data_IF_880058074089
#
_entry.id   IF_880058074089
#
_cell.length_a   1.000
_cell.length_b   1.000
_cell.length_c   1.000
_cell.angle_alpha   90.00
_cell.angle_beta   90.00
_cell.angle_gamma   90.00
#
_symmetry.space_group_name_H-M   'P 1'
#
loop_
_entity.id
_entity.type
_entity.pdbx_description
1 polymer ?
#
# COMPACT_ATOMS: atom_id res chain seq x y z
N UNK A 1 -41.14 33.09 23.61
CA UNK A 1 -41.29 31.70 23.69
C UNK A 1 -42.96 31.50 24.75
N UNK A 2 -43.56 31.28 23.82
CA UNK A 2 -44.79 30.70 24.28
C UNK A 2 -44.77 29.70 24.92
N UNK A 3 -44.73 29.01 26.10
CA UNK A 3 -44.46 27.56 26.29
C UNK A 3 -46.06 27.46 27.01
N UNK A 4 -46.34 26.69 25.94
CA UNK A 4 -48.03 26.40 26.33
C UNK A 4 -48.00 25.59 27.71
N UNK A 5 -48.81 26.25 28.62
CA UNK A 5 -49.34 25.59 29.77
C UNK A 5 -50.01 24.07 29.71
N UNK A 6 -49.29 23.20 28.95
CA UNK A 6 -49.73 22.40 28.63
C UNK A 6 -49.35 20.88 29.26
N UNK A 7 -47.88 21.62 29.52
CA UNK A 7 -46.96 20.07 29.68
C UNK A 7 -46.94 19.79 31.30
N UNK A 8 -47.21 20.41 32.03
CA UNK A 8 -47.53 20.29 33.18
C UNK A 8 -48.82 19.14 33.95
N UNK A 9 -50.07 19.04 33.11
CA UNK A 9 -51.17 18.33 33.56
C UNK A 9 -51.62 16.80 32.39
N UNK A 10 -50.32 16.74 31.71
CA UNK A 10 -50.89 15.43 30.91
C UNK A 10 -50.28 14.00 31.14
N UNK A 11 -50.49 13.02 31.45
CA UNK A 11 -49.72 11.72 32.10
C UNK A 11 -49.69 10.93 31.15
N UNK A 12 -50.39 11.18 29.87
CA UNK A 12 -50.90 10.20 28.50
C UNK A 12 -50.65 10.85 27.45
N UNK A 13 -49.83 10.29 26.39
CA UNK A 13 -49.51 11.09 24.96
C UNK A 13 -51.21 11.37 24.12
N UNK A 14 -52.21 9.99 24.28
CA UNK A 14 -53.02 10.06 23.31
C UNK A 14 -53.96 11.27 23.69
N UNK A 15 -54.13 11.78 25.23
CA UNK A 15 -54.96 12.61 26.08
C UNK A 15 -54.46 14.31 25.16
N UNK A 16 -52.64 14.10 24.84
CA UNK A 16 -52.32 15.53 24.15
C UNK A 16 -52.82 15.44 23.24
N UNK A 17 -52.83 15.39 21.88
CA UNK A 17 -53.51 15.02 20.74
C UNK A 17 -54.94 15.84 20.41
N UNK A 18 -55.71 15.11 21.20
CA UNK A 18 -57.25 15.44 21.17
C UNK A 18 -57.30 16.97 21.69
N UNK A 19 -56.72 17.88 22.49
CA UNK A 19 -56.99 18.94 23.22
C UNK A 19 -56.08 20.11 22.11
N UNK A 20 -55.01 19.70 21.31
CA UNK A 20 -54.54 20.31 20.58
C UNK A 20 -55.62 20.87 19.42
N UNK A 21 -56.71 20.27 19.36
CA UNK A 21 -57.46 20.98 17.92
C UNK A 21 -57.87 22.07 18.24
N UNK A 22 -58.06 22.57 19.80
CA UNK A 22 -58.80 23.57 20.35
C UNK A 22 -58.28 24.73 20.98
N UNK A 23 -57.26 25.01 20.66
CA UNK A 23 -55.63 25.64 21.20
C UNK A 23 -55.15 26.49 19.53
N UNK A 24 -55.48 28.01 20.10
CA UNK A 24 -55.21 28.74 18.97
C UNK A 24 -53.57 28.51 18.58
N UNK A 25 -52.63 27.88 19.26
CA UNK A 25 -51.19 27.20 18.53
C UNK A 25 -51.03 25.71 18.34
N UNK A 26 -52.35 25.58 17.99
CA UNK A 26 -53.22 24.08 17.14
C UNK A 26 -52.75 24.13 16.07
N UNK A 27 -52.51 24.60 15.08
CA UNK A 27 -52.35 24.87 13.69
C UNK A 27 -50.51 24.82 13.76
N UNK A 28 -49.64 25.20 14.30
CA UNK A 28 -48.21 25.18 15.01
C UNK A 28 -48.07 24.05 14.96
N UNK A 29 -48.74 22.94 16.38
CA UNK A 29 -49.06 21.78 16.83
C UNK A 29 -49.85 20.56 15.44
N UNK A 30 -50.29 21.24 14.53
CA UNK A 30 -50.74 20.37 13.54
C UNK A 30 -49.42 19.94 12.62
N UNK A 31 -48.87 21.22 12.61
CA UNK A 31 -47.40 21.07 11.24
C UNK A 31 -46.21 20.43 12.07
N UNK A 32 -46.11 19.92 13.23
CA UNK A 32 -45.41 19.55 14.02
C UNK A 32 -46.11 17.60 13.87
N UNK A 33 -47.51 17.15 13.50
CA UNK A 33 -48.00 15.99 13.68
C UNK A 33 -47.85 15.62 12.00
N UNK A 34 -47.70 16.44 11.57
CA UNK A 34 -47.90 15.94 10.15
C UNK A 34 -46.05 15.67 9.43
N UNK A 35 -45.49 16.27 10.01
CA UNK A 35 -43.94 16.10 10.17
C UNK A 35 -43.28 14.40 10.67
N UNK A 36 -44.24 13.90 11.60
CA UNK A 36 -44.03 12.98 12.75
C UNK A 36 -44.77 11.98 10.84
N UNK A 37 -45.53 12.27 10.24
CA UNK A 37 -46.17 11.19 9.48
C UNK A 37 -45.07 10.42 8.54
N UNK A 38 -43.47 10.89 8.15
CA UNK A 38 -42.66 10.40 7.68
C UNK A 38 -42.45 10.61 6.42
N UNK A 39 -41.63 10.78 5.16
CA UNK A 39 -41.56 10.75 4.21
C UNK A 39 -40.50 9.78 3.67
N UNK A 40 -41.16 9.33 2.63
CA UNK A 40 -40.72 8.42 1.60
C UNK A 40 -39.32 8.81 0.99
N UNK A 41 -37.93 8.09 1.40
CA UNK A 41 -36.49 8.39 0.78
C UNK A 41 -36.34 7.09 -0.10
N UNK A 42 -35.38 7.40 -1.08
CA UNK A 42 -35.08 6.53 -1.77
C UNK A 42 -33.59 6.46 -1.42
N UNK A 43 -33.44 5.03 -1.04
CA UNK A 43 -31.83 4.99 -1.05
C UNK A 43 -31.53 3.47 -2.40
N UNK A 44 -30.83 4.40 -3.33
CA UNK A 44 -29.75 4.01 -4.63
C UNK A 44 -31.26 3.32 -5.84
N UNK A 45 -31.13 1.86 -6.23
CA UNK A 45 -31.84 2.29 -7.26
C UNK A 45 -33.28 0.99 -6.95
N UNK A 46 -33.05 0.38 -5.63
CA UNK A 46 -34.05 -0.47 -5.63
C UNK A 46 -34.40 -0.60 -4.04
N UNK A 47 -34.71 0.37 -3.41
CA UNK A 47 -34.95 0.27 -2.19
C UNK A 47 -35.72 1.92 -1.71
N UNK A 48 -36.62 2.15 -1.38
CA UNK A 48 -37.40 3.22 -0.88
C UNK A 48 -37.61 2.64 0.83
N UNK A 49 -37.40 3.91 1.98
CA UNK A 49 -37.39 3.62 3.44
C UNK A 49 -38.27 5.10 3.63
N UNK A 50 -39.13 4.58 4.29
CA UNK A 50 -39.77 5.56 5.63
C UNK A 50 -38.69 6.27 6.22
N UNK A 51 -38.71 7.80 5.83
CA UNK A 51 -37.93 8.38 7.39
C UNK A 51 -38.80 9.10 8.11
N UNK A 52 -38.93 9.03 9.24
CA UNK A 52 -39.15 10.06 10.58
C UNK A 52 -38.52 11.19 11.05
N UNK A 53 -37.53 11.28 10.51
CA UNK A 53 -36.08 12.14 10.82
C UNK A 53 -36.84 13.89 10.31
N UNK A 54 -36.57 14.75 11.51
CA UNK A 54 -37.07 16.09 11.63
C UNK A 54 -36.04 17.01 11.29
N UNK A 55 -34.61 16.26 11.08
CA UNK A 55 -33.84 17.18 10.53
C UNK A 55 -33.22 16.53 9.10
N UNK A 56 -33.12 17.69 8.49
CA UNK A 56 -32.86 17.52 6.68
C UNK A 56 -31.79 16.79 6.86
N UNK A 57 -31.47 15.59 5.80
CA UNK A 57 -30.78 15.26 5.59
C UNK A 57 -29.74 16.10 4.88
N UNK A 58 -27.94 16.28 5.72
CA UNK A 58 -27.48 17.13 4.69
C UNK A 58 -26.38 16.86 4.24
N UNK A 59 -25.85 15.41 4.10
CA UNK A 59 -25.33 14.63 3.27
C UNK A 59 -25.89 13.14 3.06
N UNK A 60 -25.60 12.61 1.70
CA UNK A 60 -26.30 11.43 0.93
C UNK A 60 -25.21 10.32 1.73
N UNK A 61 -26.54 9.20 1.65
CA UNK A 61 -25.90 7.73 2.37
C UNK A 61 -25.03 7.81 2.02
N UNK A 62 -23.09 7.30 2.48
CA UNK A 62 -22.22 7.24 1.16
C UNK A 62 -22.35 5.80 1.30
N UNK A 63 -21.96 5.52 0.04
CA UNK A 63 -21.90 3.91 -0.13
C UNK A 63 -20.55 3.19 0.13
N UNK A 64 -21.57 2.26 0.80
CA UNK A 64 -20.44 1.44 2.05
C UNK A 64 -19.62 0.88 0.91
N UNK A 65 -19.75 0.42 -0.33
CA UNK A 65 -18.93 -0.58 -1.61
C UNK A 65 -17.90 0.34 -2.24
N UNK A 66 -17.87 1.87 -1.55
CA UNK A 66 -17.44 2.74 -2.85
C UNK A 66 -15.77 2.27 -2.64
N UNK A 67 -15.23 1.69 -1.59
CA UNK A 67 -13.61 1.23 -1.98
C UNK A 67 -13.50 0.11 -2.86
N UNK A 68 -14.67 -0.56 -2.95
CA UNK A 68 -14.16 -1.74 -3.57
C UNK A 68 -14.16 -1.39 -5.04
N UNK A 69 -15.67 -0.81 -5.11
CA UNK A 69 -15.71 -0.25 -6.46
C UNK A 69 -14.86 0.79 -7.28
N UNK A 70 -14.36 1.98 -6.56
CA UNK A 70 -13.58 2.81 -6.83
C UNK A 70 -11.83 2.42 -7.41
N UNK A 71 -11.67 1.47 -5.90
CA UNK A 71 -10.50 0.85 -6.33
C UNK A 71 -10.16 -0.14 -7.63
N UNK A 72 -11.20 -1.05 -7.72
CA UNK A 72 -11.29 -1.61 -9.05
C UNK A 72 -11.38 -0.97 -10.11
N UNK A 73 -12.12 -0.17 -10.02
CA UNK A 73 -11.91 1.01 -11.28
C UNK A 73 -11.00 1.49 -11.57
N UNK A 74 -10.20 2.55 -10.44
CA UNK A 74 -8.98 3.18 -10.42
C UNK A 74 -7.76 1.77 -11.47
N UNK A 75 -8.12 0.83 -10.37
CA UNK A 75 -6.80 -0.20 -11.22
C UNK A 75 -7.11 -0.69 -12.91
N UNK A 76 -8.36 -0.43 -13.49
CA UNK A 76 -8.73 -0.77 -14.43
C UNK A 76 -8.00 0.22 -15.43
N UNK A 77 -8.24 1.67 -14.84
CA UNK A 77 -8.14 3.04 -15.70
C UNK A 77 -6.55 2.79 -15.87
N UNK A 78 -5.87 2.66 -14.63
CA UNK A 78 -4.28 3.17 -14.69
C UNK A 78 -3.56 2.60 -14.25
N UNK A 79 -3.85 1.54 -12.91
CA UNK A 79 -2.99 0.50 -12.75
C UNK A 79 -2.40 -0.60 -13.32
N UNK A 80 -3.50 -0.97 -13.88
CA UNK A 80 -3.15 -2.36 -15.27
C UNK A 80 -1.95 -1.18 -16.32
N UNK A 81 -2.31 -0.10 -16.89
CA UNK A 81 -1.24 0.61 -17.44
C UNK A 81 0.47 0.49 -16.73
N UNK A 82 0.28 1.25 -15.19
CA UNK A 82 1.17 1.26 -14.64
C UNK A 82 2.24 -0.52 -14.74
N UNK A 83 1.43 -1.40 -14.11
CA UNK A 83 2.02 -2.80 -14.44
C UNK A 83 2.58 -2.98 -15.51
N UNK A 84 1.73 -2.80 -16.85
CA UNK A 84 2.80 -3.14 -18.15
C UNK A 84 3.88 -2.33 -18.63
N UNK A 85 3.60 -1.02 -17.99
CA UNK A 85 4.85 -0.29 -17.87
C UNK A 85 6.15 -0.26 -16.93
N UNK A 86 5.78 -1.18 -16.18
CA UNK A 86 7.31 -1.67 -14.85
C UNK A 86 7.63 -2.08 -15.24
N UNK A 87 7.08 -3.16 -15.87
CA UNK A 87 7.79 -4.63 -17.13
C UNK A 87 8.33 -4.26 -18.39
N UNK A 88 7.58 -3.46 -19.12
CA UNK A 88 8.17 -2.88 -20.47
C UNK A 88 8.81 -1.52 -20.56
N UNK A 89 10.01 -1.40 -20.93
CA UNK A 89 10.05 -2.54 -22.25
C UNK A 89 11.39 -3.01 -21.74
N UNK A 90 11.30 -4.50 -22.69
CA UNK A 90 12.00 -4.98 -22.50
C UNK A 90 13.02 -5.90 -24.07
N UNK A 91 14.17 -5.90 -24.12
CA UNK A 91 14.95 -5.62 -24.75
C UNK A 91 16.07 -7.09 -24.95
N UNK A 92 16.13 -7.38 -25.87
CA UNK A 92 17.09 -8.40 -25.90
C UNK A 92 18.23 -8.65 -25.26
N UNK A 93 19.47 -9.42 -25.03
CA UNK A 93 20.52 -9.36 -25.09
C UNK A 93 21.76 -8.63 -25.43
N UNK A 94 21.37 -8.20 -26.75
CA UNK A 94 22.30 -7.90 -27.28
C UNK A 94 21.41 -6.26 -27.80
N UNK A 95 20.34 -6.21 -27.30
CA UNK A 95 19.68 -4.81 -27.16
C UNK A 95 19.56 -4.59 -28.86
N UNK A 96 19.27 -5.42 -29.59
CA UNK A 96 19.05 -5.09 -31.06
C UNK A 96 17.91 -5.16 -31.04
N UNK A 97 16.81 -6.10 -30.34
CA UNK A 97 15.02 -5.31 -30.20
C UNK A 97 14.25 -5.38 -28.96
N UNK A 98 13.47 -4.58 -29.23
CA UNK A 98 12.76 -3.83 -28.13
C UNK A 98 11.25 -4.26 -28.01
N UNK A 99 10.41 -4.77 -27.53
CA UNK A 99 9.41 -4.94 -26.83
C UNK A 99 8.91 -3.75 -26.28
N UNK A 100 7.55 -3.03 -26.92
CA UNK A 100 7.08 -1.74 -26.19
C UNK A 100 5.45 -2.17 -25.84
N UNK A 101 5.22 -1.43 -24.64
CA UNK A 101 3.42 -1.50 -24.70
C UNK A 101 3.17 -0.44 -24.87
N UNK A 102 1.60 -0.95 -25.64
CA UNK A 102 1.36 0.18 -26.53
C UNK A 102 -0.31 0.82 -25.84
N UNK A 103 -0.71 -0.48 -25.34
CA UNK A 103 -2.13 -0.26 -24.96
C UNK A 103 -2.97 -1.75 -24.74
N UNK A 104 -3.98 -1.00 -24.03
CA UNK A 104 -4.81 -2.61 -23.57
C UNK A 104 -6.27 -2.58 -23.80
N UNK A 105 -7.16 -3.70 -24.17
CA UNK A 105 -8.55 -3.40 -23.94
C UNK A 105 -8.83 -4.84 -23.66
N UNK A 106 -10.42 -4.26 -22.56
CA UNK A 106 -11.38 -5.41 -22.31
C UNK A 106 -12.51 -5.53 -22.86
N UNK A 107 -12.37 -6.56 -23.59
CA UNK A 107 -13.79 -6.92 -24.61
C UNK A 107 -14.61 -7.67 -23.57
N UNK A 108 -15.86 -7.92 -23.94
CA UNK A 108 -17.24 -7.94 -23.58
C UNK A 108 -16.98 -9.34 -22.90
N UNK A 109 -17.59 -9.78 -21.45
CA UNK A 109 -17.58 -11.00 -20.83
C UNK A 109 -18.39 -12.24 -21.60
N UNK A 110 -17.35 -13.25 -21.57
CA UNK A 110 -18.28 -14.51 -22.44
C UNK A 110 -19.53 -14.67 -22.05
N UNK A 111 -19.55 -14.98 -20.59
CA UNK A 111 -20.70 -15.35 -19.83
C UNK A 111 -21.62 -13.89 -19.19
N UNK A 112 -22.90 -13.88 -19.34
CA UNK A 112 -23.18 -13.08 -17.83
C UNK A 112 -23.27 -13.34 -16.61
N UNK A 113 -23.93 -12.89 -15.89
CA UNK A 113 -23.67 -12.99 -14.36
C UNK A 113 -24.19 -14.37 -13.78
N UNK A 114 -25.72 -14.53 -14.63
CA UNK A 114 -26.02 -15.58 -14.08
C UNK A 114 -26.00 -16.95 -14.74
N UNK A 115 -25.70 -16.93 -15.82
CA UNK A 115 -25.15 -18.18 -16.40
C UNK A 115 -23.14 -18.49 -15.94
N UNK A 116 -22.99 -17.43 -15.89
CA UNK A 116 -21.40 -17.86 -14.66
C UNK A 116 -22.14 -18.66 -13.66
N UNK A 117 -22.83 -18.04 -12.47
CA UNK A 117 -23.18 -18.67 -11.56
C UNK A 117 -23.71 -20.14 -11.82
N UNK A 118 -24.75 -20.36 -13.26
CA UNK A 118 -25.04 -21.59 -13.14
C UNK A 118 -24.23 -22.82 -13.75
N UNK A 119 -23.08 -22.19 -14.45
CA UNK A 119 -22.03 -23.02 -15.47
C UNK A 119 -21.09 -23.32 -14.36
N UNK A 120 -20.92 -22.96 -13.48
CA UNK A 120 -19.69 -22.91 -12.43
C UNK A 120 -18.27 -22.19 -12.90
N UNK A 121 -18.89 -21.32 -13.74
CA UNK A 121 -17.74 -20.29 -14.17
C UNK A 121 -17.24 -19.06 -13.93
N UNK A 122 -16.43 -18.84 -14.33
CA UNK A 122 -15.67 -17.10 -13.81
C UNK A 122 -16.17 -16.61 -14.33
N UNK A 123 -16.96 -14.87 -14.10
CA UNK A 123 -17.52 -13.81 -14.49
C UNK A 123 -16.38 -13.02 -14.80
N UNK A 124 -15.53 -12.80 -16.39
CA UNK A 124 -14.33 -12.75 -16.86
C UNK A 124 -14.58 -12.07 -17.88
N UNK A 125 -13.87 -11.26 -18.65
CA UNK A 125 -13.76 -10.31 -20.25
C UNK A 125 -12.03 -11.09 -20.19
N UNK A 126 -11.83 -11.41 -21.68
CA UNK A 126 -11.26 -11.23 -22.51
C UNK A 126 -10.06 -10.31 -22.49
N UNK A 127 -8.62 -9.99 -21.89
CA UNK A 127 -8.07 -9.06 -21.92
C UNK A 127 -7.27 -8.85 -23.21
N UNK A 128 -7.37 -7.74 -24.36
CA UNK A 128 -6.42 -8.06 -25.41
C UNK A 128 -5.07 -6.88 -24.67
N UNK A 129 -4.08 -7.19 -25.07
CA UNK A 129 -2.63 -6.18 -25.35
C UNK A 129 -2.32 -5.62 -26.70
N UNK A 130 -2.06 -4.95 -26.78
CA UNK A 130 -1.43 -3.96 -28.02
C UNK A 130 0.17 -4.03 -27.72
N UNK A 131 1.08 -4.94 -28.23
CA UNK A 131 2.29 -5.00 -27.89
C UNK A 131 3.50 -4.03 -29.43
N UNK A 132 4.40 -3.61 -29.63
CA UNK A 132 4.89 -2.85 -30.55
C UNK A 132 6.36 -3.48 -30.79
N UNK A 133 6.92 -4.41 -31.61
CA UNK A 133 8.31 -5.10 -31.24
C UNK A 133 8.81 -4.44 -32.21
N UNK A 134 10.12 -3.81 -31.92
CA UNK A 134 11.10 -3.23 -32.52
C UNK A 134 12.20 -3.41 -32.75
N UNK A 135 13.24 -3.63 -34.24
CA UNK A 135 14.03 -3.55 -34.76
C UNK A 135 15.02 -2.55 -34.99
N UNK A 136 15.76 -2.35 -34.14
CA UNK A 136 17.00 -1.46 -34.23
C UNK A 136 18.26 -1.53 -35.12
N UNK A 137 18.07 -3.03 -35.75
CA UNK A 137 18.77 -3.03 -37.02
C UNK A 137 18.74 -2.65 -38.22
N UNK A 138 17.38 -3.05 -38.32
CA UNK A 138 16.35 -3.04 -39.31
C UNK A 138 15.28 -1.66 -39.53
N UNK A 139 14.92 -1.67 -38.54
CA UNK A 139 13.96 -0.03 -38.47
C UNK A 139 12.96 -0.58 -38.59
N UNK A 140 12.19 -2.16 -38.78
CA UNK A 140 10.91 -2.22 -38.75
C UNK A 140 10.61 -2.50 -37.33
N UNK A 141 9.31 -2.10 -37.52
CA UNK A 141 8.54 -2.30 -36.46
C UNK A 141 6.54 -2.55 -36.39
N UNK A 142 7.02 -3.82 -35.74
CA UNK A 142 5.34 -4.74 -36.22
C UNK A 142 4.66 -4.14 -34.57
N UNK A 143 3.81 -3.91 -34.99
CA UNK A 143 2.08 -3.45 -33.73
C UNK A 143 1.25 -4.88 -33.97
N UNK A 144 1.04 -5.63 -33.04
CA UNK A 144 0.18 -6.74 -33.10
C UNK A 144 -0.80 -6.74 -31.07
N UNK A 145 -2.05 -6.88 -31.23
CA UNK A 145 -3.04 -7.33 -30.75
C UNK A 145 -2.37 -8.94 -30.12
N UNK A 146 -2.22 -8.61 -28.42
CA UNK A 146 -2.09 -10.48 -28.42
C UNK A 146 -3.32 -10.53 -27.37
N UNK A 147 -4.08 -11.38 -27.63
CA UNK A 147 -4.51 -11.89 -26.08
C UNK A 147 -3.80 -12.48 -25.44
N UNK A 148 -3.98 -11.94 -23.90
CA UNK A 148 -3.49 -11.97 -22.84
C UNK A 148 -3.94 -12.65 -21.79
N UNK A 149 -5.01 -13.05 -21.80
CA UNK A 149 -6.12 -13.89 -20.90
C UNK A 149 -7.42 -13.62 -20.76
N UNK A 150 -8.05 -14.16 -19.55
CA UNK A 150 -9.15 -13.77 -19.24
C UNK A 150 -9.25 -13.05 -17.72
N UNK A 151 -9.66 -12.14 -18.01
CA UNK A 151 -9.36 -10.83 -16.69
C UNK A 151 -10.66 -11.08 -15.89
N UNK A 152 -10.65 -11.51 -14.75
CA UNK A 152 -11.93 -11.03 -13.80
C UNK A 152 -12.61 -10.09 -13.61
N UNK A 153 -14.03 -9.90 -13.90
CA UNK A 153 -14.42 -8.89 -13.31
C UNK A 153 -15.55 -8.54 -12.39
N UNK A 154 -15.37 -6.96 -11.65
CA UNK A 154 -16.26 -6.88 -10.26
C UNK A 154 -17.90 -6.85 -10.97
N UNK A 155 -18.21 -7.35 -9.94
CA UNK A 155 -20.25 -6.98 -10.32
C UNK A 155 -20.48 -5.95 -9.79
N UNK A 156 -21.90 -5.20 -10.02
CA UNK A 156 -22.50 -4.00 -9.48
C UNK A 156 -22.12 -4.14 -7.66
N UNK A 157 -21.84 -4.80 -7.62
CA UNK A 157 -21.79 -5.36 -5.44
C UNK A 157 -20.52 -5.57 -5.24
N UNK A 158 -19.60 -5.24 -6.24
CA UNK A 158 -18.36 -5.30 -5.54
C UNK A 158 -17.39 -6.46 -5.33
N UNK A 159 -18.23 -7.42 -5.61
CA UNK A 159 -17.87 -9.50 -5.79
C UNK A 159 -17.48 -9.66 -7.07
N UNK A 160 -16.88 -10.57 -6.87
CA UNK A 160 -15.91 -11.26 -8.40
C UNK A 160 -17.30 -12.66 -8.22
N UNK A 161 -17.16 -13.19 -9.71
CA UNK A 161 -17.51 -14.64 -9.80
C UNK A 161 -16.35 -15.09 -9.73
N UNK A 162 -15.76 -16.18 -9.19
CA UNK A 162 -14.57 -17.08 -9.87
C UNK A 162 -15.16 -18.61 -9.63
N UNK A 163 -15.55 -19.48 -10.68
CA UNK A 163 -16.10 -20.93 -10.66
C UNK A 163 -17.62 -21.14 -9.87
N UNK A 164 -18.41 -20.27 -10.40
CA UNK A 164 -19.32 -20.21 -9.89
C UNK A 164 -19.98 -19.62 -8.45
N UNK A 165 -18.86 -19.49 -7.74
CA UNK A 165 -18.70 -18.83 -6.21
C UNK A 165 -18.74 -17.13 -6.42
N UNK A 166 -19.56 -16.52 -5.40
CA UNK A 166 -18.97 -15.21 -5.07
C UNK A 166 -18.32 -15.32 -4.03
N UNK A 167 -17.44 -14.39 -4.96
CA UNK A 167 -15.81 -14.09 -3.85
C UNK A 167 -16.33 -11.95 -3.24
N UNK A 168 -15.05 -12.28 -2.84
CA UNK A 168 -14.76 -10.87 -2.24
C UNK A 168 -13.32 -10.15 -1.74
N UNK A 169 -12.63 -9.34 -2.82
CA UNK A 169 -11.46 -8.80 -2.07
C UNK A 169 -11.62 -8.34 -0.48
N UNK A 170 -10.74 -8.66 0.32
CA UNK A 170 -11.15 -7.87 1.71
C UNK A 170 -9.88 -7.00 1.44
N UNK A 171 -10.07 -5.54 2.03
CA UNK A 171 -9.18 -4.71 2.21
C UNK A 171 -8.02 -4.77 2.99
N UNK A 172 -6.45 -4.57 2.71
CA UNK A 172 -5.86 -4.81 4.24
C UNK A 172 -5.06 -3.51 4.07
N UNK A 173 -5.05 -3.21 5.85
CA UNK A 173 -4.32 -2.03 6.40
C UNK A 173 -3.08 -2.42 6.72
N UNK A 174 -1.88 -2.36 5.56
CA UNK A 174 -0.64 -2.33 6.08
C UNK A 174 -0.24 -0.60 6.28
N UNK A 175 0.87 -1.69 6.85
CA UNK A 175 2.35 -0.14 7.11
C UNK A 175 2.45 0.63 6.07
N UNK A 176 2.23 2.16 5.85
CA UNK A 176 2.67 3.16 4.83
C UNK A 176 4.14 2.96 5.09
N UNK A 177 4.65 3.17 3.80
CA UNK A 177 6.42 3.18 3.08
C UNK A 177 6.60 4.67 4.28
N UNK A 178 7.87 4.41 4.65
CA UNK A 178 8.58 5.02 5.54
C UNK A 178 9.21 4.70 6.62
N UNK A 179 9.36 5.58 7.42
CA UNK A 179 10.95 5.27 8.41
C UNK A 179 9.96 5.54 9.67
N UNK A 180 10.24 4.25 10.87
CA UNK A 180 9.78 3.82 11.62
C UNK A 180 10.64 3.94 13.15
N UNK A 181 10.19 4.16 14.23
CA UNK A 181 11.09 4.16 15.21
C UNK A 181 10.47 3.62 16.50
N UNK A 182 11.56 2.54 16.89
CA UNK A 182 10.50 2.08 18.56
C UNK A 182 11.62 1.63 19.01
N UNK A 183 11.34 1.98 20.38
CA UNK A 183 11.94 1.14 21.81
C UNK A 183 11.75 -0.10 22.07
N UNK A 184 12.56 -0.92 22.77
CA UNK A 184 12.19 -2.15 23.61
C UNK A 184 13.34 -2.09 25.02
N UNK A 185 12.12 -2.01 26.13
CA UNK A 185 13.34 -2.58 27.48
C UNK A 185 12.98 -3.86 27.12
N UNK A 186 14.97 -3.98 27.63
CA UNK A 186 15.60 -5.61 27.80
C UNK A 186 14.97 -5.86 29.36
N UNK A 187 14.84 -7.20 29.85
CA UNK A 187 14.67 -7.81 31.18
C UNK A 187 15.33 -7.44 32.02
N UNK A 188 16.41 -6.27 31.40
CA UNK A 188 17.70 -5.67 33.21
C UNK A 188 16.82 -4.25 32.96
N UNK A 189 16.09 -4.03 32.53
CA UNK A 189 15.23 -2.27 32.37
C UNK A 189 16.01 -1.40 31.65
N UNK A 190 17.26 -1.97 30.44
CA UNK A 190 17.93 -1.37 29.95
C UNK A 190 16.83 -0.95 28.43
N UNK A 191 17.27 0.02 27.72
CA UNK A 191 16.36 0.50 26.73
C UNK A 191 17.37 0.42 25.71
N UNK A 192 16.68 -0.57 24.23
CA UNK A 192 17.37 -1.09 22.96
C UNK A 192 16.28 0.04 22.25
N UNK A 193 17.25 0.37 21.28
CA UNK A 193 16.44 1.52 19.95
C UNK A 193 16.32 0.59 18.95
N UNK A 194 14.94 0.51 18.21
CA UNK A 194 14.96 0.13 17.28
C UNK A 194 14.42 0.85 15.76
N UNK A 195 15.11 1.03 14.49
CA UNK A 195 14.17 1.90 13.12
C UNK A 195 14.38 1.03 12.16
N UNK A 196 12.87 0.87 11.57
CA UNK A 196 12.56 0.17 10.44
C UNK A 196 12.60 0.67 9.34
N UNK A 197 13.26 0.72 7.88
CA UNK A 197 12.39 1.38 6.97
C UNK A 197 11.86 0.39 6.17
N UNK A 198 10.48 0.74 5.85
CA UNK A 198 10.05 0.11 5.00
C UNK A 198 9.55 1.33 3.57
N UNK A 199 10.00 0.11 2.67
CA UNK A 199 9.67 0.73 0.89
C UNK A 199 8.55 0.43 0.88
N UNK A 200 8.16 1.13 -0.20
CA UNK A 200 6.67 0.55 -0.94
C UNK A 200 6.81 -0.57 -1.83
N UNK A 201 8.01 -0.84 -2.65
CA UNK A 201 8.61 -2.03 -2.97
C UNK A 201 10.02 -2.41 -2.64
N UNK A 202 10.10 -3.77 -2.27
CA UNK A 202 11.47 -3.58 -1.79
C UNK A 202 11.66 -4.48 -0.40
N UNK A 203 12.78 -4.63 -0.26
CA UNK A 203 13.53 -5.01 0.95
C UNK A 203 13.16 -4.01 2.10
N UNK A 204 12.89 -4.58 3.67
CA UNK A 204 12.85 -4.26 4.44
C UNK A 204 14.23 -4.07 5.11
N UNK A 205 14.48 -2.41 5.37
CA UNK A 205 15.85 -2.49 6.19
C UNK A 205 15.29 -2.40 7.86
N UNK A 206 16.22 -3.01 8.64
CA UNK A 206 15.83 -3.21 9.95
C UNK A 206 17.04 -2.46 10.87
N UNK A 207 17.34 -1.96 11.69
CA UNK A 207 18.48 -1.38 12.99
C UNK A 207 17.76 -1.39 13.89
N UNK A 208 18.68 -2.49 14.78
CA UNK A 208 18.45 -2.54 16.34
C UNK A 208 19.87 -2.01 17.21
N UNK A 209 19.58 -1.29 17.97
CA UNK A 209 20.41 -2.01 19.00
C UNK A 209 20.34 -2.96 20.58
N UNK A 210 21.48 -3.58 20.72
CA UNK A 210 21.53 -4.77 21.55
C UNK A 210 22.05 -4.04 23.21
N UNK A 211 21.30 -4.97 24.41
CA UNK A 211 21.83 -5.01 25.76
C UNK A 211 23.63 -4.51 25.74
N UNK A 212 24.84 -4.91 25.22
CA UNK A 212 25.69 -4.61 25.06
C UNK A 212 26.25 -3.19 23.94
N UNK A 213 25.14 -2.29 24.14
CA UNK A 213 25.12 -1.09 22.97
C UNK A 213 26.02 -1.44 21.34
N UNK A 214 25.68 -2.23 20.87
CA UNK A 214 26.11 -2.32 19.24
C UNK A 214 24.97 -2.66 18.84
N UNK A 215 24.99 -1.26 17.59
CA UNK A 215 24.12 -1.70 16.61
C UNK A 215 23.96 -2.82 15.76
N UNK A 216 23.22 -3.40 15.32
CA UNK A 216 22.93 -4.45 14.11
C UNK A 216 21.85 -3.52 13.17
N UNK A 217 22.25 -4.43 12.03
CA UNK A 217 21.57 -4.34 10.80
C UNK A 217 20.78 -6.16 10.30
N UNK A 218 19.21 -5.73 9.73
CA UNK A 218 18.64 -6.55 8.98
C UNK A 218 18.44 -6.42 7.88
N UNK A 219 18.57 -6.93 6.73
CA UNK A 219 17.48 -7.19 5.20
C UNK A 219 16.72 -8.22 5.41
N UNK A 220 15.65 -7.53 5.40
CA UNK A 220 14.06 -8.63 4.71
C UNK A 220 14.20 -10.13 5.61
N UNK A 221 14.44 -9.85 6.72
CA UNK A 221 14.17 -10.73 7.85
C UNK A 221 15.09 -11.87 8.01
N UNK A 222 16.31 -11.34 7.72
CA UNK A 222 17.68 -12.56 7.35
C UNK A 222 18.22 -12.06 8.88
N UNK A 223 19.27 -13.00 9.15
CA UNK A 223 20.07 -12.88 10.45
C UNK A 223 20.64 -11.89 10.78
N UNK A 224 20.41 -11.10 11.78
CA UNK A 224 21.43 -9.75 12.27
C UNK A 224 22.90 -10.07 11.86
N UNK A 225 22.85 -8.82 11.00
CA UNK A 225 24.83 -8.38 11.39
C UNK A 225 24.99 -7.00 12.04
N UNK A 226 26.52 -7.08 12.09
CA UNK A 226 26.82 -5.64 12.56
C UNK A 226 27.01 -4.23 11.59
N UNK A 227 26.03 -2.97 11.92
CA UNK A 227 25.81 -1.96 11.24
C UNK A 227 26.96 -1.70 10.31
N UNK A 228 27.88 -1.91 11.11
CA UNK A 228 29.02 -1.57 10.00
C UNK A 228 29.44 -2.11 9.04
N UNK A 229 29.13 -3.25 9.16
CA UNK A 229 29.05 -4.12 7.58
C UNK A 229 28.42 -4.31 6.59
N UNK A 230 27.67 -3.17 6.85
CA UNK A 230 26.62 -2.84 5.82
C UNK A 230 27.18 -1.14 5.20
N UNK A 231 27.88 -0.60 6.40
CA UNK A 231 28.47 0.71 5.85
C UNK A 231 29.60 0.13 4.76
N UNK A 232 30.56 -1.15 5.39
CA UNK A 232 31.74 -1.06 4.70
C UNK A 232 31.24 -1.19 3.52
N UNK A 233 29.91 -1.94 3.19
CA UNK A 233 29.76 -3.15 1.72
C UNK A 233 29.04 -1.58 1.17
N UNK A 234 28.79 -0.48 1.57
CA UNK A 234 28.49 0.54 0.89
C UNK A 234 29.25 1.25 0.59
N UNK A 235 30.89 1.25 0.74
CA UNK A 235 32.04 1.60 0.37
C UNK A 235 33.30 2.64 1.64
N UNK A 236 32.70 2.43 2.89
CA UNK A 236 33.39 3.06 3.40
C UNK A 236 34.11 1.97 4.89
N UNK A 237 35.08 1.89 3.98
CA UNK A 237 35.94 0.80 4.69
C UNK A 237 36.98 1.19 6.01
N UNK A 238 36.89 2.62 6.39
CA UNK A 238 38.11 2.66 6.77
C UNK A 238 36.93 2.68 8.35
N UNK A 239 37.76 2.55 9.33
CA UNK A 239 37.55 2.46 10.96
C UNK A 239 36.43 4.25 11.22
N UNK A 240 38.01 4.98 10.82
CA UNK A 240 37.97 7.16 11.05
C UNK A 240 36.82 6.84 10.09
N UNK A 241 36.54 6.41 8.72
CA UNK A 241 35.78 6.93 7.90
C UNK A 241 34.33 6.72 8.78
N UNK A 242 33.79 5.62 9.21
CA UNK A 242 32.38 5.67 9.98
C UNK A 242 32.51 6.39 11.20
N UNK A 243 33.48 6.47 11.81
CA UNK A 243 33.56 7.61 13.32
C UNK A 243 33.14 8.83 12.69
N UNK A 244 33.63 9.22 11.54
CA UNK A 244 33.57 10.37 11.09
C UNK A 244 31.83 11.09 10.80
N UNK A 245 31.52 10.02 10.18
CA UNK A 245 30.34 10.02 9.60
C UNK A 245 29.45 10.26 10.30
N UNK A 246 28.98 8.90 11.77
CA UNK A 246 28.33 8.46 12.42
C UNK A 246 28.76 9.36 13.94
N UNK A 247 29.71 10.04 14.48
CA UNK A 247 30.20 10.61 15.61
C UNK A 247 31.11 9.28 16.42
N UNK A 248 31.90 9.78 17.40
CA UNK A 248 32.77 9.08 17.69
C UNK A 248 31.64 9.25 19.16
N UNK A 249 30.79 7.74 19.10
CA UNK A 249 29.92 7.68 20.37
C UNK A 249 30.67 5.89 20.66
N UNK A 250 30.67 5.46 21.74
CA UNK A 250 30.14 3.96 22.34
C UNK A 250 29.99 3.33 21.58
N UNK A 251 28.41 3.66 21.35
CA UNK A 251 27.69 2.28 20.33
C UNK A 251 28.29 2.52 19.35
N UNK A 252 29.05 3.28 18.27
CA UNK A 252 29.49 3.01 17.05
C UNK A 252 31.27 2.53 17.65
N UNK A 253 31.95 2.64 17.96
CA UNK A 253 33.02 2.18 18.61
C UNK A 253 32.80 0.76 19.35
N UNK A 254 31.81 -0.05 19.79
CA UNK A 254 31.69 -1.18 20.51
C UNK A 254 30.79 -2.31 19.12
N UNK A 255 30.26 -1.64 18.08
CA UNK A 255 29.90 -1.88 17.03
C UNK A 255 31.29 -2.47 15.71
N UNK A 256 31.92 -1.60 15.70
CA UNK A 256 33.71 -1.56 15.25
C UNK A 256 34.33 -2.63 15.78
N UNK A 257 34.17 -2.91 16.91
CA UNK A 257 35.10 -3.82 17.66
C UNK A 257 34.46 -5.27 17.45
N UNK A 258 32.94 -5.28 17.76
CA UNK A 258 32.34 -6.39 17.09
C UNK A 258 32.35 -6.77 15.85
N UNK A 259 32.73 -5.65 14.28
CA UNK A 259 33.16 -6.06 13.21
C UNK A 259 33.58 -6.85 13.07
N UNK A 260 33.77 -8.44 12.26
CA UNK A 260 34.47 -9.26 12.55
C UNK A 260 36.22 -9.49 11.59
N UNK A 261 35.57 -8.39 10.16
CA UNK A 261 36.82 -7.39 9.45
C UNK A 261 37.54 -6.87 9.96
N UNK A 262 38.64 -7.32 10.26
CA UNK A 262 39.80 -6.63 10.84
C UNK A 262 40.57 -6.72 9.98
N UNK A 263 40.53 -7.38 8.75
CA UNK A 263 41.69 -7.33 7.37
C UNK A 263 41.96 -6.07 6.62
N UNK A 264 43.28 -5.55 5.94
CA UNK A 264 43.60 -4.13 5.94
C UNK A 264 42.06 -3.29 5.21
N UNK A 265 42.23 -2.20 4.99
CA UNK A 265 41.08 -1.67 4.56
C UNK A 265 40.44 -1.79 3.43
N UNK A 266 41.42 -2.28 1.85
CA UNK A 266 41.01 -2.42 1.10
C UNK A 266 40.02 -3.59 0.27
N UNK A 267 40.13 -4.57 1.51
CA UNK A 267 39.76 -6.24 1.48
C UNK A 267 38.15 -5.74 2.27
N UNK A 268 38.35 -5.08 2.89
CA UNK A 268 37.11 -4.88 4.28
C UNK A 268 35.55 -4.96 3.42
N UNK A 269 35.69 -3.92 2.18
CA UNK A 269 34.49 -3.54 1.56
C UNK A 269 33.61 -5.23 0.85
N UNK A 270 34.71 -5.74 0.43
CA UNK A 270 34.56 -7.45 -0.28
C UNK A 270 34.38 -8.40 0.90
N UNK A 271 34.90 -8.24 1.43
CA UNK A 271 34.62 -9.33 2.92
C UNK A 271 33.07 -8.95 3.17
N UNK A 272 32.60 -7.48 3.51
CA UNK A 272 31.51 -7.39 4.00
C UNK A 272 30.52 -7.33 3.08
N UNK A 273 30.55 -7.13 1.80
CA UNK A 273 29.86 -8.03 0.57
C UNK A 273 29.51 -9.12 0.47
N UNK A 274 30.54 -10.33 0.82
CA UNK A 274 30.37 -11.64 0.65
C UNK A 274 29.46 -11.99 1.55
N UNK A 275 30.11 -11.43 3.01
CA UNK A 275 29.26 -11.74 4.55
C UNK A 275 27.48 -11.48 3.85
N UNK A 276 27.54 -10.18 3.60
CA UNK A 276 25.91 -9.75 3.44
C UNK A 276 25.35 -10.65 2.79
N UNK A 277 25.89 -11.38 1.13
CA UNK A 277 25.65 -12.25 0.35
C UNK A 277 25.23 -13.71 0.69
N UNK A 278 26.13 -13.82 1.73
CA UNK A 278 25.80 -15.16 2.64
C UNK A 278 24.47 -15.44 3.42
N UNK A 279 23.98 -14.04 4.52
CA UNK A 279 23.10 -13.87 4.62
C UNK A 279 21.82 -14.16 3.90
N UNK A 280 22.13 -13.27 2.62
CA UNK A 280 20.57 -13.33 1.60
C UNK A 280 20.72 -14.54 0.77
N UNK A 281 21.48 -15.41 0.51
CA UNK A 281 21.64 -16.19 -0.24
C UNK A 281 22.47 -17.42 0.75
N UNK A 282 21.97 -18.29 1.39
CA UNK A 282 22.67 -19.12 1.82
C UNK A 282 23.21 -20.51 1.15
N UNK A 283 24.11 -21.21 0.83
CA UNK A 283 24.54 -22.21 -0.19
C UNK A 283 24.90 -21.89 -1.27
N UNK A 284 25.15 -20.52 -1.66
CA UNK A 284 25.56 -19.76 -3.09
C UNK A 284 27.24 -19.70 -3.33
N UNK A 285 27.72 -19.78 -4.07
CA UNK A 285 29.25 -19.65 -4.34
C UNK A 285 29.45 -18.39 -4.19
N UNK A 286 30.44 -17.46 -3.18
CA UNK A 286 29.90 -15.67 -3.03
C UNK A 286 31.59 -15.58 -3.70
N UNK A 287 31.20 -14.82 -4.69
CA UNK A 287 32.51 -13.89 -5.52
C UNK A 287 31.92 -11.95 -4.95
N UNK A 288 32.74 -11.40 -4.85
CA UNK A 288 32.80 -10.21 -4.20
C UNK A 288 31.89 -9.37 -5.55
N UNK A 289 31.90 -9.77 -7.28
CA UNK A 289 30.88 -9.12 -8.22
C UNK A 289 29.78 -9.58 -7.84
N UNK A 290 29.50 -10.80 -8.08
CA UNK A 290 27.93 -11.10 -8.01
C UNK A 290 27.41 -10.40 -6.55
N UNK A 291 28.03 -10.64 -4.81
CA UNK A 291 27.89 -9.86 -3.75
C UNK A 291 27.67 -8.71 -4.11
N UNK A 292 28.43 -7.44 -4.85
CA UNK A 292 27.62 -6.06 -4.80
C UNK A 292 26.75 -6.10 -6.19
N UNK A 293 26.53 -6.83 -7.22
CA UNK A 293 25.64 -6.84 -7.91
C UNK A 293 24.36 -6.95 -7.02
N UNK A 294 23.94 -8.10 -6.33
CA UNK A 294 22.93 -8.57 -5.10
C UNK A 294 22.50 -7.30 -4.89
N UNK A 295 23.02 -6.81 -3.90
CA UNK A 295 23.34 -5.12 -3.00
C UNK A 295 22.72 -4.47 -4.03
N UNK A 296 23.34 -4.00 -4.87
CA UNK A 296 22.71 -2.71 -5.88
C UNK A 296 21.66 -3.08 -6.10
N UNK A 297 21.17 -4.20 -6.91
CA UNK A 297 19.98 -4.94 -7.31
C UNK A 297 18.69 -4.84 -6.43
N UNK A 298 19.31 -4.72 -4.77
CA UNK A 298 18.30 -4.87 -4.10
C UNK A 298 17.81 -3.62 -3.71
N UNK A 299 18.82 -2.73 -3.36
CA UNK A 299 18.64 -1.28 -2.92
C UNK A 299 18.61 -0.28 -3.50
N UNK A 300 18.98 0.07 -5.08
CA UNK A 300 19.94 0.76 -6.04
C UNK A 300 18.95 0.67 -7.06
N UNK A 301 18.59 -0.28 -7.54
CA UNK A 301 17.56 -0.56 -8.54
C UNK A 301 16.22 -0.56 -8.51
N UNK A 302 15.97 0.63 -9.44
CA UNK A 302 14.20 1.38 -9.34
C UNK A 302 13.53 0.19 -9.49
N UNK A 303 13.59 -0.45 -10.40
CA UNK A 303 12.25 -1.66 -10.48
C UNK A 303 12.21 -2.37 -9.74
N UNK A 304 13.27 -2.85 -8.25
CA UNK A 304 13.05 -3.97 -7.57
C UNK A 304 12.58 -2.70 -6.09
N UNK A 305 13.34 -1.81 -5.93
CA UNK A 305 13.11 -1.05 -4.65
C UNK A 305 12.74 0.26 -5.13
N UNK A 306 11.85 0.67 -4.38
CA UNK A 306 11.07 2.34 -4.23
C UNK A 306 10.46 2.77 -2.86
N UNK A 307 10.93 3.84 -2.67
CA UNK A 307 10.10 4.62 -1.38
C UNK A 307 8.97 5.02 -1.52
N UNK A 308 8.55 5.52 -2.91
CA UNK A 308 6.94 6.10 -3.44
C UNK A 308 7.49 7.51 -2.97
N UNK A 309 6.18 8.29 -3.45
CA UNK A 309 6.13 9.65 -3.37
C UNK A 309 5.31 9.77 -1.61
N UNK A 310 5.13 9.07 -1.21
CA UNK A 310 4.47 9.10 0.40
C UNK A 310 5.45 8.39 1.16
N UNK A 311 6.27 7.68 0.70
CA UNK A 311 7.27 6.96 1.90
C UNK A 311 8.32 7.96 1.72
N UNK A 312 9.23 8.58 0.50
CA UNK A 312 9.72 9.48 0.70
C UNK A 312 9.64 11.03 1.70
N UNK A 313 8.63 11.46 1.36
CA UNK A 313 7.96 12.35 2.09
C UNK A 313 8.37 11.96 3.52
N UNK A 314 7.51 11.37 3.72
CA UNK A 314 7.40 10.70 5.60
C UNK A 314 8.92 10.34 5.73
N UNK A 315 9.76 9.51 5.25
CA UNK A 315 10.92 9.55 5.67
C UNK A 315 11.86 11.31 5.98
N UNK A 316 12.08 11.67 4.54
CA UNK A 316 12.32 13.22 4.70
C UNK A 316 11.80 13.87 5.95
N UNK A 317 10.35 14.14 5.95
CA UNK A 317 9.87 14.79 7.48
C UNK A 317 10.49 14.63 8.80
N UNK A 318 10.64 13.00 9.22
CA UNK A 318 11.17 12.29 10.35
C UNK A 318 12.23 12.44 10.43
N UNK A 319 13.29 12.42 9.55
CA UNK A 319 14.57 12.71 9.43
C UNK A 319 15.23 14.42 8.96
N UNK A 320 13.95 15.17 8.87
CA UNK A 320 14.68 16.63 8.41
C UNK A 320 15.01 16.53 7.06
N UNK A 321 15.25 15.95 6.01
CA UNK A 321 16.29 16.01 4.61
C UNK A 321 15.33 16.74 3.90
N UNK A 322 16.18 17.73 4.01
CA UNK A 322 15.55 18.58 2.64
C UNK A 322 15.82 18.20 1.27
N UNK A 323 15.89 16.99 0.72
CA UNK A 323 16.05 16.17 -0.40
C UNK A 323 14.99 16.29 -1.39
N UNK A 324 15.10 17.21 -2.51
CA UNK A 324 13.68 17.23 -3.68
C UNK A 324 13.24 15.48 -3.92
N UNK A 325 12.14 15.45 -3.95
CA UNK A 325 11.75 14.43 -4.04
C UNK A 325 11.67 14.31 -5.46
N UNK A 326 12.93 13.30 -6.13
CA UNK A 326 13.19 12.38 -7.13
C UNK A 326 12.35 11.31 -7.06
N UNK A 327 11.20 11.10 -7.30
CA UNK A 327 10.53 9.52 -7.38
C UNK A 327 11.53 8.79 -8.15
#
# INVERSE_FOLDING_TARGET
>A
MITCQWDKQLKKAEDKYLKCTTCKAGLECRKGVEDLAGHDVQYGKHRTRRSFSRIKEVLDLPNLIEIQTDSFKEFLDTGLKEVFEDVLPISNFTDTMELEFVGYELKEPKYTLEEARIHDASYSAPIFVTFRLINKETGEIKTQEVFFGDFPIMTEMGTFIINGGERIIVSQLVRSPGVYFNDKVDKNGKVGYGSTVIPNRGAWLELETDSKDIAYTRIDRTRKIPFTTLVRALGFSGDDEIVDIFGDSELVRNTIEKDIHKNPADSRTDEALKEIYERLRPGEPKTADSSRSLLVARFFDPRRYDLAAVGRYKVNKKLNIKTRLLG
#
